data_IF_824807046398
#
_entry.id   IF_824807046398
#
_cell.length_a   1.000
_cell.length_b   1.000
_cell.length_c   1.000
_cell.angle_alpha   90.00
_cell.angle_beta   90.00
_cell.angle_gamma   90.00
#
_symmetry.space_group_name_H-M   'P 1'
#
loop_
_entity.id
_entity.type
_entity.pdbx_description
1 polymer ?
#
# COMPACT_ATOMS: atom_id res chain seq x y z
N UNK A 1 6.83 -5.05 -18.71
CA UNK A 1 5.19 -5.11 -18.94
C UNK A 1 4.75 -3.97 -18.61
N UNK A 2 3.72 -3.53 -19.24
CA UNK A 2 3.12 -2.50 -18.78
C UNK A 2 2.39 -2.17 -17.06
N UNK A 3 2.75 -1.44 -16.23
CA UNK A 3 1.85 -1.33 -14.85
C UNK A 3 0.90 0.28 -14.91
N UNK A 4 -0.08 -0.01 -14.83
CA UNK A 4 -1.13 0.96 -14.27
C UNK A 4 -1.04 1.52 -13.55
N UNK A 5 -1.05 2.79 -13.29
CA UNK A 5 -0.70 3.23 -11.85
C UNK A 5 -1.87 4.33 -11.60
N UNK A 6 -2.77 4.34 -10.55
CA UNK A 6 -3.18 5.57 -9.40
C UNK A 6 -2.27 6.56 -8.81
N UNK A 7 -2.27 7.65 -9.72
CA UNK A 7 -1.34 8.57 -9.39
C UNK A 7 -1.13 9.06 -8.28
N UNK A 8 -0.19 9.57 -7.22
CA UNK A 8 -0.47 9.61 -5.68
C UNK A 8 -0.38 11.37 -5.95
N UNK A 9 -0.75 12.47 -4.85
CA UNK A 9 -0.70 13.60 -5.11
C UNK A 9 0.70 14.08 -6.05
N UNK A 10 1.50 14.34 -4.90
CA UNK A 10 2.92 15.03 -4.79
C UNK A 10 3.96 14.32 -6.01
N UNK A 11 4.46 15.32 -6.37
CA UNK A 11 5.45 15.27 -7.35
C UNK A 11 6.95 13.96 -6.74
N UNK A 12 7.51 14.84 -5.62
CA UNK A 12 8.01 13.38 -5.14
C UNK A 12 8.01 12.29 -5.15
N UNK A 13 6.38 11.86 -5.09
CA UNK A 13 5.89 10.73 -4.19
C UNK A 13 5.73 9.73 -5.71
N UNK A 14 5.44 10.69 -6.45
CA UNK A 14 4.98 9.49 -8.10
C UNK A 14 6.70 9.71 -8.49
N UNK A 15 8.00 10.21 -8.26
CA UNK A 15 9.27 10.01 -8.61
C UNK A 15 9.38 8.84 -7.95
N UNK A 16 9.09 8.72 -6.46
CA UNK A 16 9.54 7.17 -5.72
C UNK A 16 8.69 6.23 -6.51
N UNK A 17 7.47 6.12 -6.89
CA UNK A 17 6.73 5.28 -7.41
C UNK A 17 7.24 5.00 -8.81
N UNK A 18 8.23 6.15 -10.02
CA UNK A 18 8.61 5.92 -11.06
C UNK A 18 9.84 5.05 -10.71
N UNK A 19 10.91 5.46 -9.82
CA UNK A 19 11.90 4.79 -10.01
C UNK A 19 11.71 3.21 -9.55
N UNK A 20 10.82 3.04 -8.29
CA UNK A 20 10.67 1.66 -8.00
C UNK A 20 10.14 0.85 -9.04
N UNK A 21 8.99 1.63 -9.37
CA UNK A 21 8.45 0.57 -10.61
C UNK A 21 9.28 0.00 -11.88
N UNK A 22 10.45 1.63 -12.27
CA UNK A 22 10.81 0.84 -13.19
C UNK A 22 12.40 0.34 -12.83
N UNK A 23 12.83 0.40 -11.60
CA UNK A 23 14.15 -0.48 -11.33
C UNK A 23 13.57 -1.81 -11.66
N UNK A 24 12.69 -2.24 -10.73
CA UNK A 24 11.73 -3.64 -11.03
C UNK A 24 11.32 -4.16 -12.45
N UNK A 25 11.90 -3.50 -13.80
CA UNK A 25 11.67 -3.70 -14.96
C UNK A 25 9.89 -3.47 -15.50
N UNK A 26 9.25 -3.08 -14.98
CA UNK A 26 7.77 -2.48 -14.87
C UNK A 26 7.90 -1.03 -16.15
N UNK A 27 6.86 -0.88 -17.43
CA UNK A 27 6.56 0.21 -18.10
C UNK A 27 5.61 0.88 -17.20
N UNK A 28 5.95 1.92 -16.49
CA UNK A 28 4.91 3.08 -15.44
C UNK A 28 3.38 3.39 -16.90
N UNK A 29 2.49 3.04 -16.55
CA UNK A 29 1.32 3.86 -17.29
C UNK A 29 0.21 4.84 -16.03
N UNK A 30 0.92 6.23 -16.15
CA UNK A 30 -0.24 6.83 -15.45
C UNK A 30 -1.44 6.87 -15.67
N UNK A 31 -2.49 6.86 -15.05
CA UNK A 31 -3.83 7.04 -15.01
C UNK A 31 -4.45 8.03 -15.09
N UNK A 32 -5.20 8.38 -15.99
CA UNK A 32 -6.24 9.36 -16.16
C UNK A 32 -7.86 8.84 -15.84
N UNK A 33 -8.54 9.75 -16.01
CA UNK A 33 -10.13 9.70 -16.14
C UNK A 33 -10.91 8.97 -17.80
N UNK A 34 -9.22 9.59 -18.32
CA UNK A 34 -9.64 8.72 -20.02
C UNK A 34 -9.08 7.24 -20.49
N UNK A 35 -8.21 7.00 -19.67
CA UNK A 35 -7.30 6.01 -19.45
C UNK A 35 -7.69 4.66 -18.48
N UNK A 36 -8.34 3.37 -20.11
CA UNK A 36 -8.54 2.74 -19.10
C UNK A 36 -7.79 1.64 -18.69
N UNK A 37 -8.32 1.11 -17.47
CA UNK A 37 -6.71 -0.53 -17.07
C UNK A 37 -7.16 -1.20 -18.26
N UNK A 38 -5.52 -1.62 -18.77
CA UNK A 38 -5.63 -2.46 -19.24
C UNK A 38 -4.22 -3.50 -19.13
N UNK A 39 -4.15 -4.01 -18.21
CA UNK A 39 -3.25 -4.54 -17.25
C UNK A 39 -3.01 -4.72 -16.14
N UNK A 40 -2.11 -4.35 -15.11
CA UNK A 40 -1.62 -4.69 -13.77
C UNK A 40 -2.12 -3.19 -12.94
N UNK A 41 -2.85 -3.45 -12.04
CA UNK A 41 -3.16 -1.54 -11.67
C UNK A 41 -2.25 -1.55 -10.64
N UNK A 42 -1.75 -0.67 -10.54
CA UNK A 42 -1.42 -0.17 -8.67
C UNK A 42 -1.68 1.06 -8.19
N UNK A 43 -2.32 0.81 -7.11
CA UNK A 43 -2.73 1.88 -5.89
C UNK A 43 -1.86 2.34 -5.38
N UNK A 44 -1.52 3.73 -5.10
CA UNK A 44 -0.49 4.16 -4.61
C UNK A 44 -0.93 4.86 -3.32
N UNK A 45 -0.07 4.89 -2.53
CA UNK A 45 -0.28 5.90 -1.00
C UNK A 45 -0.71 7.35 -1.25
N UNK A 46 -0.81 7.73 -0.27
CA UNK A 46 -1.47 9.36 -0.18
C UNK A 46 -2.35 9.39 0.99
N UNK A 47 -2.96 10.76 0.61
CA UNK A 47 -4.17 11.24 2.01
C UNK A 47 -5.36 10.51 1.92
N UNK A 48 -5.58 10.68 3.38
CA UNK A 48 -6.59 9.89 3.64
C UNK A 48 -7.99 9.68 2.62
N UNK A 49 -8.48 8.80 3.12
CA UNK A 49 -9.97 8.26 2.48
C UNK A 49 -11.29 8.90 2.79
N UNK A 50 -11.97 9.67 2.02
CA UNK A 50 -12.88 11.24 1.75
C UNK A 50 -12.10 12.39 1.69
N UNK A 51 -10.53 12.62 2.03
CA UNK A 51 -10.11 14.08 2.01
C UNK A 51 -10.29 14.04 0.73
N UNK A 52 -10.16 13.54 -0.62
CA UNK A 52 -10.24 13.57 -2.04
C UNK A 52 -11.29 12.87 -2.75
N UNK A 53 -12.27 12.87 -2.48
CA UNK A 53 -13.66 12.28 -3.05
C UNK A 53 -13.33 11.49 -4.26
N UNK A 54 -12.49 12.62 -5.60
CA UNK A 54 -12.75 12.63 -6.93
C UNK A 54 -11.95 11.57 -7.42
N UNK A 55 -10.55 11.54 -6.32
CA UNK A 55 -9.41 10.45 -6.37
C UNK A 55 -10.40 9.14 -5.69
N UNK A 56 -10.85 9.30 -4.92
CA UNK A 56 -11.86 7.79 -4.35
C UNK A 56 -12.54 7.51 -4.90
N UNK A 57 -13.14 7.94 -5.95
CA UNK A 57 -14.23 7.81 -6.81
C UNK A 57 -13.34 7.15 -7.90
N UNK A 58 -11.97 7.78 -8.78
CA UNK A 58 -11.51 7.55 -9.68
C UNK A 58 -11.03 6.23 -9.27
N UNK A 59 -10.16 5.86 -8.23
CA UNK A 59 -9.81 4.44 -7.67
C UNK A 59 -10.86 3.09 -7.82
N UNK A 60 -12.32 3.78 -7.34
CA UNK A 60 -12.78 2.80 -7.47
C UNK A 60 -13.36 2.32 -8.80
N UNK A 61 -13.41 3.34 -9.71
CA UNK A 61 -13.53 2.73 -11.16
C UNK A 61 -12.83 2.05 -11.49
N UNK A 62 -11.22 2.29 -11.89
CA UNK A 62 -10.45 1.04 -11.47
C UNK A 62 -10.33 0.34 -11.43
N UNK A 63 -10.39 -0.14 -9.79
CA UNK A 63 -10.42 -1.20 -9.24
C UNK A 63 -11.43 -2.04 -10.12
N UNK A 64 -12.48 -1.58 -10.12
CA UNK A 64 -14.03 -2.32 -11.38
C UNK A 64 -13.29 -2.66 -12.10
N UNK A 65 -12.62 -1.73 -12.82
CA UNK A 65 -12.17 -1.84 -14.47
C UNK A 65 -11.06 -3.23 -14.30
N UNK A 66 -10.28 -3.33 -13.42
CA UNK A 66 -9.05 -4.32 -13.35
C UNK A 66 -10.16 -5.74 -12.90
N UNK A 67 -10.79 -5.43 -12.05
CA UNK A 67 -11.37 -7.08 -11.40
C UNK A 67 -12.50 -7.38 -12.64
N UNK A 68 -12.76 -7.01 -13.87
CA UNK A 68 -13.74 -6.97 -14.60
C UNK A 68 -12.99 -7.84 -15.86
N UNK A 69 -11.67 -7.68 -15.94
CA UNK A 69 -10.67 -7.77 -16.89
C UNK A 69 -9.21 -9.25 -16.28
N UNK A 70 -10.12 -9.44 -14.84
CA UNK A 70 -8.97 -10.35 -14.11
C UNK A 70 -7.65 -9.55 -14.24
N UNK A 71 -7.50 -8.48 -14.44
CA UNK A 71 -5.99 -8.14 -13.92
C UNK A 71 -5.52 -8.14 -12.48
N UNK A 72 -4.38 -7.99 -12.77
CA UNK A 72 -3.61 -7.87 -11.05
C UNK A 72 -3.57 -6.39 -10.58
N UNK A 73 -3.93 -6.43 -8.84
CA UNK A 73 -3.86 -5.11 -8.45
C UNK A 73 -2.97 -5.28 -7.31
N UNK A 74 -2.20 -4.50 -7.22
CA UNK A 74 -1.46 -3.81 -6.10
C UNK A 74 -1.85 -2.88 -5.63
N UNK A 75 -1.73 -2.84 -4.01
CA UNK A 75 -2.03 -1.60 -3.07
C UNK A 75 -1.00 -1.46 -2.08
N UNK A 76 -0.99 -0.19 -2.28
CA UNK A 76 0.07 0.23 -0.88
C UNK A 76 -0.62 1.69 -0.78
N UNK A 77 -0.10 1.08 1.15
CA UNK A 77 -0.61 2.26 2.10
C UNK A 77 -1.66 2.25 2.05
N UNK A 78 -2.37 3.65 1.26
CA UNK A 78 -3.73 3.95 0.81
C UNK A 78 -4.27 2.70 -0.18
N UNK A 79 -3.38 2.63 -0.83
CA UNK A 79 -4.09 1.85 -1.86
C UNK A 79 -4.22 0.41 -1.42
N UNK A 80 -3.66 0.11 -0.15
CA UNK A 80 -4.31 -1.30 0.37
C UNK A 80 -5.87 -0.40 1.16
N UNK A 81 -5.58 0.66 1.75
CA UNK A 81 -7.00 1.08 2.76
C UNK A 81 -8.32 0.86 1.78
N UNK A 82 -7.89 1.30 0.34
CA UNK A 82 -8.97 1.50 -0.28
C UNK A 82 -9.72 0.50 -0.41
N UNK A 83 -8.58 -0.98 -1.17
CA UNK A 83 -9.20 -2.74 -1.46
C UNK A 83 -10.01 -2.81 -0.35
N UNK A 84 -9.53 -2.62 0.73
CA UNK A 84 -10.06 -3.02 2.35
C UNK A 84 -11.71 -2.21 2.07
N UNK A 85 -11.81 -1.43 1.74
CA UNK A 85 -13.07 -0.31 1.77
C UNK A 85 -14.01 -0.86 0.85
N UNK A 86 -13.45 -1.01 -0.67
CA UNK A 86 -14.00 -1.52 -1.85
C UNK A 86 -14.44 -2.66 -1.40
N UNK A 87 -13.86 -3.77 -0.53
CA UNK A 87 -14.68 -5.38 -0.39
C UNK A 87 -15.40 -5.01 0.78
N UNK A 88 -15.94 -4.13 1.71
CA UNK A 88 -16.35 -4.07 2.54
C UNK A 88 -16.18 -4.04 4.30
N UNK A 89 -14.44 -3.56 4.18
CA UNK A 89 -13.85 -4.28 5.16
C UNK A 89 -13.85 -2.08 5.73
N UNK A 90 -13.51 -2.34 6.71
CA UNK A 90 -13.19 -0.10 7.44
C UNK A 90 -11.58 -0.36 7.37
N UNK A 91 -11.76 1.20 7.54
CA UNK A 91 -10.08 2.41 7.59
C UNK A 91 -10.54 2.84 9.06
N UNK A 92 -9.51 3.08 10.05
CA UNK A 92 -10.31 3.80 11.39
C UNK A 92 -8.61 4.44 11.39
N UNK A 93 -8.99 5.50 12.88
CA UNK A 93 -7.35 5.84 12.97
C UNK A 93 -6.72 4.80 14.10
N UNK A 94 -5.44 5.42 14.19
CA UNK A 94 -4.25 3.97 15.24
C UNK A 94 -4.98 4.77 16.40
N UNK A 95 -5.19 4.40 17.62
CA UNK A 95 -5.45 4.68 18.76
C UNK A 95 -3.87 5.59 19.37
N UNK A 96 -3.99 6.02 20.75
CA UNK A 96 -2.78 6.90 20.97
C UNK A 96 -1.54 5.65 21.33
N UNK A 97 -2.25 4.44 22.36
CA UNK A 97 -0.60 3.82 22.68
C UNK A 97 -0.61 3.04 21.42
N UNK A 98 -1.47 2.60 20.17
CA UNK A 98 -0.86 1.76 19.30
C UNK A 98 0.29 2.52 18.47
N UNK A 99 -0.12 4.18 18.09
CA UNK A 99 0.74 4.84 17.77
C UNK A 99 2.33 5.16 18.51
N UNK A 100 2.22 5.15 19.83
CA UNK A 100 3.35 4.59 20.68
C UNK A 100 4.33 3.08 20.45
N UNK A 101 3.71 2.32 20.32
CA UNK A 101 4.24 1.27 19.48
C UNK A 101 5.12 1.45 18.36
N UNK A 102 3.83 2.15 17.39
CA UNK A 102 4.58 2.19 16.31
C UNK A 102 5.81 3.34 16.05
N UNK A 103 5.91 3.47 17.47
CA UNK A 103 7.00 5.00 17.20
C UNK A 103 7.96 4.82 17.87
N UNK A 104 7.70 3.88 18.91
CA UNK A 104 8.88 3.42 19.45
C UNK A 104 9.73 2.27 18.80
N UNK A 105 9.57 2.00 18.00
CA UNK A 105 10.50 1.23 16.79
C UNK A 105 11.48 2.71 15.80
N UNK A 106 11.71 4.25 16.62
CA UNK A 106 11.90 4.98 16.50
C UNK A 106 13.44 4.30 16.31
N UNK A 107 14.64 4.04 15.67
CA UNK A 107 15.88 4.05 15.01
C UNK A 107 15.88 5.32 13.47
N UNK A 108 15.31 6.46 14.09
CA UNK A 108 15.80 7.63 12.80
C UNK A 108 17.15 8.53 13.28
N UNK A 109 18.11 7.73 12.01
CA UNK A 109 18.84 8.75 11.26
C UNK A 109 18.40 8.64 9.53
N UNK A 110 17.30 8.30 9.61
CA UNK A 110 17.07 8.65 8.27
C UNK A 110 15.91 9.78 8.14
N UNK A 111 16.37 11.03 7.42
CA UNK A 111 15.00 12.19 7.31
C UNK A 111 14.49 11.96 5.73
N UNK A 112 13.18 11.68 5.85
CA UNK A 112 12.51 11.54 4.94
C UNK A 112 12.43 12.86 3.72
N UNK A 113 11.51 12.49 2.64
CA UNK A 113 11.99 13.79 1.45
C UNK A 113 10.97 15.16 2.05
N UNK A 114 10.28 14.43 3.15
CA UNK A 114 9.53 16.11 3.45
C UNK A 114 10.43 16.50 4.82
N UNK A 115 11.42 15.76 4.83
CA UNK A 115 12.46 16.89 6.46
C UNK A 115 12.18 16.14 7.49
N UNK A 116 11.59 14.93 8.04
CA UNK A 116 10.52 14.64 8.86
C UNK A 116 11.62 12.52 8.98
N UNK A 117 12.00 12.33 10.50
CA UNK A 117 12.48 11.35 10.39
C UNK A 117 11.69 10.06 10.66
N UNK A 118 12.18 9.39 9.75
CA UNK A 118 11.84 7.78 9.14
C UNK A 118 10.97 6.96 10.10
N UNK A 119 10.17 6.22 10.04
CA UNK A 119 9.62 5.55 11.43
C UNK A 119 9.31 4.06 10.69
N UNK A 120 10.01 3.13 11.20
CA UNK A 120 10.35 2.21 10.82
C UNK A 120 9.66 0.86 12.05
N UNK A 121 9.58 0.11 11.63
CA UNK A 121 8.58 -1.03 12.68
C UNK A 121 8.98 -2.70 12.15
N UNK A 122 8.65 -3.58 12.68
CA UNK A 122 8.32 -4.72 12.55
C UNK A 122 7.46 -5.38 11.93
N UNK A 123 7.38 -5.72 10.98
CA UNK A 123 5.93 -6.48 10.67
C UNK A 123 6.79 -8.47 11.27
N UNK A 124 5.52 -8.89 10.87
CA UNK A 124 5.63 -11.19 11.06
C UNK A 124 4.49 -11.35 9.77
N UNK A 125 5.25 -12.13 9.23
CA UNK A 125 4.90 -12.64 7.98
C UNK A 125 3.93 -13.94 8.45
N UNK A 126 3.11 -15.02 7.04
CA UNK A 126 2.54 -16.05 7.81
C UNK A 126 3.49 -16.84 8.23
N UNK A 127 4.57 -16.56 7.77
CA UNK A 127 5.68 -17.80 7.46
C UNK A 127 6.41 -17.68 9.28
N UNK A 128 6.20 -16.57 10.02
CA UNK A 128 6.88 -16.11 11.10
C UNK A 128 8.48 -15.56 11.26
N UNK A 129 8.21 -14.69 9.58
CA UNK A 129 9.68 -14.32 9.34
C UNK A 129 9.30 -12.73 9.46
N UNK A 130 10.22 -11.94 10.50
CA UNK A 130 10.69 -11.05 10.93
C UNK A 130 10.96 -9.80 10.15
N UNK A 131 10.53 -8.62 8.95
CA UNK A 131 10.75 -7.59 8.55
C UNK A 131 10.94 -6.48 8.78
N UNK A 132 11.73 -5.97 9.33
CA UNK A 132 11.96 -4.14 9.13
C UNK A 132 11.12 -3.31 8.14
N UNK A 133 10.35 -2.36 8.03
CA UNK A 133 9.69 -1.95 7.23
C UNK A 133 9.31 -0.26 7.94
N UNK A 134 9.11 0.53 7.04
CA UNK A 134 8.99 2.08 7.06
C UNK A 134 7.37 1.87 7.38
N UNK A 135 7.50 3.05 8.31
CA UNK A 135 5.99 3.42 8.74
C UNK A 135 5.39 4.79 8.79
N UNK A 136 4.33 5.23 7.79
CA UNK A 136 4.00 6.50 8.02
C UNK A 136 2.47 6.49 7.30
N UNK A 137 1.98 5.67 8.34
CA UNK A 137 0.25 5.64 8.43
C UNK A 137 0.02 5.92 9.56
N UNK A 138 -1.06 6.73 9.74
CA UNK A 138 -2.09 7.19 10.99
C UNK A 138 -3.24 6.27 11.13
N UNK A 139 -3.43 5.47 10.05
CA UNK A 139 -4.99 4.74 10.28
C UNK A 139 -4.57 3.09 9.75
N UNK A 140 -5.52 2.56 10.05
CA UNK A 140 -5.23 0.89 9.45
C UNK A 140 -6.46 0.41 9.03
N UNK A 141 -6.44 -1.07 8.29
CA UNK A 141 -7.54 -1.44 8.17
C UNK A 141 -8.05 -2.85 9.10
N UNK A 142 -9.69 -2.91 9.55
CA UNK A 142 -10.28 -3.59 10.55
C UNK A 142 -10.96 -4.05 9.61
N UNK A 143 -11.79 -5.19 10.34
CA UNK A 143 -12.95 -5.78 9.63
C UNK A 143 -12.68 -6.31 8.44
N UNK A 144 -10.97 -6.49 8.07
CA UNK A 144 -10.45 -7.67 7.18
C UNK A 144 -12.04 -8.54 6.16
N UNK A 145 -12.46 -8.17 5.02
CA UNK A 145 -13.60 -9.02 4.42
C UNK A 145 -12.50 -10.80 4.13
N UNK A 146 -13.96 -11.41 4.34
CA UNK A 146 -13.17 -13.16 4.25
C UNK A 146 -12.41 -13.74 2.96
N UNK A 147 -12.57 -12.78 1.43
CA UNK A 147 -12.24 -13.07 0.47
C UNK A 147 -10.62 -12.53 0.67
N UNK A 148 -10.11 -11.91 1.64
CA UNK A 148 -8.34 -11.65 2.06
C UNK A 148 -7.98 -12.11 2.96
N UNK A 149 -7.03 -13.05 2.89
CA UNK A 149 -5.68 -13.73 3.36
C UNK A 149 -5.12 -12.72 4.00
N UNK A 150 -4.94 -12.35 5.50
CA UNK A 150 -3.56 -11.62 5.99
C UNK A 150 -2.33 -12.28 5.60
N UNK A 151 -1.10 -11.12 5.75
CA UNK A 151 -0.36 -11.72 5.04
C UNK A 151 0.78 -11.09 6.05
N UNK A 152 0.62 -10.13 7.00
CA UNK A 152 1.37 -9.68 7.75
C UNK A 152 0.93 -8.94 8.76
N UNK A 153 1.60 -8.57 9.63
CA UNK A 153 0.76 -7.87 11.01
C UNK A 153 2.20 -7.16 11.51
N UNK A 154 1.96 -6.34 12.36
CA UNK A 154 2.25 -5.60 13.28
C UNK A 154 3.13 -6.12 14.26
N UNK A 155 4.20 -6.17 14.01
CA UNK A 155 5.20 -7.20 15.55
C UNK A 155 5.85 -6.13 16.52
N UNK A 156 5.86 -6.45 17.86
CA UNK A 156 5.19 -7.83 18.75
C UNK A 156 3.37 -7.50 18.72
N UNK A 157 3.10 -6.53 19.04
CA UNK A 157 1.50 -6.05 19.35
C UNK A 157 0.10 -6.77 18.59
N UNK A 158 0.82 -7.51 17.35
CA UNK A 158 -0.10 -8.30 16.79
C UNK A 158 -1.40 -7.45 16.31
N UNK A 159 -1.59 -6.26 16.42
CA UNK A 159 -2.67 -5.65 17.00
C UNK A 159 -3.09 -4.77 15.08
N UNK A 160 -2.18 -5.06 14.25
CA UNK A 160 -2.30 -4.23 13.30
C UNK A 160 -2.44 -4.71 12.26
N UNK A 161 -3.04 -5.29 10.88
CA UNK A 161 -2.98 -5.74 9.98
C UNK A 161 -1.88 -4.78 8.86
N UNK A 162 -0.95 -5.47 8.50
CA UNK A 162 -0.27 -4.86 7.92
C UNK A 162 0.03 -5.24 6.26
N UNK A 163 -0.63 -6.16 5.80
CA UNK A 163 -0.57 -7.02 4.37
C UNK A 163 -1.86 -7.75 4.46
N UNK A 164 -2.61 -8.24 3.20
CA UNK A 164 -3.33 -8.61 2.53
C UNK A 164 -3.10 -9.58 1.04
N UNK A 165 -4.04 -10.44 0.80
CA UNK A 165 -4.04 -10.80 -0.53
C UNK A 165 -5.29 -11.69 -0.70
N UNK A 166 -5.51 -11.79 -1.77
CA UNK A 166 -6.58 -12.82 -2.60
C UNK A 166 -6.17 -13.16 -3.88
N UNK A 167 -5.39 -14.33 -4.00
CA UNK A 167 -4.78 -15.38 -4.70
C UNK A 167 -5.91 -15.24 -5.92
N UNK A 168 -7.24 -15.38 -5.66
CA UNK A 168 -8.18 -15.69 -6.89
C UNK A 168 -8.63 -14.71 -7.33
N UNK A 169 -8.19 -13.46 -7.09
CA UNK A 169 -8.43 -12.47 -7.45
C UNK A 169 -7.18 -11.40 -8.08
N UNK A 170 -6.15 -12.19 -7.87
CA UNK A 170 -4.75 -11.77 -8.16
C UNK A 170 -4.36 -10.16 -7.37
N UNK A 171 -4.74 -9.98 -6.47
CA UNK A 171 -4.97 -9.06 -5.38
C UNK A 171 -3.77 -8.87 -4.01
N UNK A 172 -2.77 -8.24 -3.77
CA UNK A 172 -1.68 -7.83 -3.25
C UNK A 172 -1.53 -6.68 -2.43
N UNK A 173 -1.51 -6.62 -1.55
CA UNK A 173 -1.78 -5.17 -0.43
C UNK A 173 -0.74 -4.93 0.52
N UNK A 174 -0.26 -3.94 0.95
CA UNK A 174 1.19 -3.71 1.79
C UNK A 174 0.47 -2.57 2.70
N UNK A 175 0.70 -2.22 3.82
CA UNK A 175 0.42 -0.96 4.63
C UNK A 175 1.90 -0.23 4.60
N UNK A 176 2.83 -0.73 4.24
CA UNK A 176 4.30 -0.02 4.11
C UNK A 176 4.63 0.53 2.65
N UNK A 177 5.29 1.66 2.98
CA UNK A 177 6.08 2.13 1.42
C UNK A 177 6.99 1.43 0.64
N UNK A 178 7.03 -0.10 0.06
CA UNK A 178 8.24 -0.28 -0.55
C UNK A 178 8.76 0.64 -1.92
N UNK A 179 8.18 1.07 -1.86
CA UNK A 179 8.36 2.59 -3.37
C UNK A 179 10.06 3.56 -2.98
N UNK A 180 10.02 3.35 -1.33
CA UNK A 180 10.51 4.10 -0.39
C UNK A 180 12.31 3.24 -0.19
N UNK A 181 13.62 3.97 -0.43
CA UNK A 181 14.71 3.14 -0.45
C UNK A 181 14.81 2.40 1.15
N UNK A 182 14.45 3.34 1.73
CA UNK A 182 14.59 2.69 3.51
C UNK A 182 13.80 1.16 3.76
N UNK A 183 12.70 0.60 2.62
CA UNK A 183 12.12 -0.70 3.00
C UNK A 183 13.28 -1.58 2.36
N UNK A 184 13.24 -2.78 3.35
CA UNK A 184 14.02 -3.93 3.15
C UNK A 184 13.40 -4.69 1.64
N UNK A 185 11.87 -4.75 1.71
CA UNK A 185 10.72 -5.19 1.06
C UNK A 185 10.75 -4.54 0.13
N UNK A 186 11.51 -4.11 -0.97
CA UNK A 186 11.26 -3.01 -1.52
C UNK A 186 10.50 -3.63 -2.64
N UNK A 187 10.69 -5.18 -3.68
CA UNK A 187 10.09 -5.69 -4.49
C UNK A 187 8.65 -6.10 -4.19
N UNK A 188 8.62 -6.59 -2.84
CA UNK A 188 7.03 -7.08 -2.39
C UNK A 188 6.22 -6.06 -2.12
N UNK A 189 4.73 -5.58 -2.88
CA UNK A 189 4.13 -6.85 -3.16
C UNK A 189 3.95 -7.03 -5.14
N UNK A 190 4.87 -6.33 -5.60
CA UNK A 190 5.29 -6.08 -7.54
C UNK A 190 5.83 -7.30 -7.92
N UNK A 191 6.77 -7.86 -6.95
CA UNK A 191 7.45 -9.26 -7.39
C UNK A 191 6.59 -10.46 -7.62
N UNK A 192 4.76 -10.02 -7.55
CA UNK A 192 4.05 -11.25 -7.33
C UNK A 192 3.24 -10.78 -8.88
N UNK A 193 4.00 -10.07 -9.41
CA UNK A 193 3.11 -9.92 -10.96
C UNK A 193 4.27 -10.56 -12.17
#
# INVERSE_FOLDING_TARGET
>A
MNLYIAPPRGKKEKESYLAWVTGLGFTPIWLDLRRKVKGPLLLCGGADIGKDPERDRKEYIWIKQALQASHPIIGVCRGMQILNQYFGGKVVDLNEAIVEDHKAANFAEDIDHSGKPSQFHIVEDIDGNLTNVNSRHHQHCIDIPNNFKVTHISYPSNSITEGFKDESQKIWAVQWHPERIESENNDYPLSKL
#
